data_IF_348379013441
#
_entry.id   IF_348379013441
#
_cell.length_a   1.000
_cell.length_b   1.000
_cell.length_c   1.000
_cell.angle_alpha   90.00
_cell.angle_beta   90.00
_cell.angle_gamma   90.00
#
_symmetry.space_group_name_H-M   'P 1'
#
loop_
_entity.id
_entity.type
_entity.pdbx_description
1 polymer ?
#
# COMPACT_ATOMS: atom_id res chain seq x y z
N UNK A 1 -37.16 43.50 15.16
CA UNK A 1 -37.15 42.48 13.82
C UNK A 1 -35.61 42.80 12.87
N UNK A 2 -34.58 43.57 13.33
CA UNK A 2 -33.18 43.60 12.78
C UNK A 2 -32.10 42.52 12.64
N UNK A 3 -32.12 41.99 14.27
CA UNK A 3 -31.60 40.79 14.72
C UNK A 3 -31.63 39.62 14.48
N UNK A 4 -33.14 39.23 14.13
CA UNK A 4 -33.06 38.16 13.26
C UNK A 4 -33.31 38.62 11.88
N UNK A 5 -33.25 39.63 11.37
CA UNK A 5 -32.69 39.02 9.71
C UNK A 5 -30.92 39.12 9.61
N UNK A 6 -30.04 40.10 10.68
CA UNK A 6 -29.24 39.60 10.86
C UNK A 6 -28.31 38.29 10.78
N UNK A 7 -29.06 37.73 11.59
CA UNK A 7 -28.84 36.24 12.14
C UNK A 7 -29.31 35.35 10.79
N UNK A 8 -30.31 35.56 10.37
CA UNK A 8 -30.10 34.49 9.23
C UNK A 8 -29.64 35.01 8.53
N UNK A 9 -29.26 36.13 7.59
CA UNK A 9 -28.21 36.58 6.75
C UNK A 9 -26.71 35.95 7.66
N UNK A 10 -26.34 35.51 8.75
CA UNK A 10 -25.04 34.92 9.03
C UNK A 10 -25.16 33.54 8.78
N UNK A 11 -26.47 32.80 8.98
CA UNK A 11 -26.52 31.66 9.14
C UNK A 11 -26.37 30.91 7.68
N UNK A 12 -27.11 31.97 6.30
CA UNK A 12 -27.03 31.42 5.08
C UNK A 12 -25.25 31.88 4.64
N UNK A 13 -24.31 32.52 5.07
CA UNK A 13 -23.28 33.06 5.25
C UNK A 13 -21.83 31.24 5.23
N UNK A 14 -22.73 30.82 6.66
CA UNK A 14 -21.74 29.81 7.37
C UNK A 14 -22.06 28.61 6.86
N UNK A 15 -23.15 28.02 5.78
CA UNK A 15 -23.43 27.02 4.73
C UNK A 15 -22.52 26.67 3.81
N UNK A 16 -22.01 28.22 2.97
CA UNK A 16 -21.53 28.13 1.92
C UNK A 16 -19.95 27.75 2.15
N UNK A 17 -19.50 28.41 3.45
CA UNK A 17 -18.48 27.90 3.81
C UNK A 17 -18.00 26.66 4.05
N UNK A 18 -18.02 25.61 3.76
CA UNK A 18 -18.34 24.33 4.12
C UNK A 18 -17.40 23.53 2.95
N UNK A 19 -16.29 23.08 2.72
CA UNK A 19 -15.80 22.63 1.40
C UNK A 19 -16.14 21.57 1.59
N UNK A 20 -17.14 21.08 0.63
CA UNK A 20 -17.01 19.62 -0.17
C UNK A 20 -16.41 18.91 -0.22
N UNK A 21 -15.77 18.06 0.28
CA UNK A 21 -14.34 17.06 0.31
C UNK A 21 -14.81 15.72 -0.77
N UNK A 22 -14.92 16.17 -1.92
CA UNK A 22 -14.97 15.30 -3.21
C UNK A 22 -14.10 14.21 -3.24
N UNK A 23 -14.38 12.96 -2.72
CA UNK A 23 -13.40 11.87 -2.75
C UNK A 23 -13.88 10.98 -4.03
N UNK A 24 -12.87 11.22 -4.60
CA UNK A 24 -12.64 10.66 -5.99
C UNK A 24 -11.55 9.33 -5.46
N UNK A 25 -12.58 8.01 -5.47
CA UNK A 25 -11.58 6.74 -5.53
C UNK A 25 -11.73 5.99 -6.68
N UNK A 26 -10.42 6.32 -7.29
CA UNK A 26 -10.16 4.92 -8.49
C UNK A 26 -10.19 4.08 -8.65
N UNK A 27 -11.52 3.45 -8.75
CA UNK A 27 -11.85 1.69 -9.00
C UNK A 27 -11.16 1.31 -9.86
N UNK A 28 -9.86 1.06 -9.63
CA UNK A 28 -9.01 0.18 -10.86
C UNK A 28 -9.66 -1.12 -10.14
N UNK A 29 -9.96 -1.83 -10.88
CA UNK A 29 -10.39 -3.12 -10.94
C UNK A 29 -8.92 -3.82 -10.03
N UNK A 30 -9.02 -4.01 -8.93
CA UNK A 30 -8.15 -5.11 -8.38
C UNK A 30 -8.61 -6.47 -9.55
N UNK A 31 -7.84 -6.59 -10.14
CA UNK A 31 -7.78 -7.53 -11.01
C UNK A 31 -6.49 -8.87 -9.71
N UNK A 32 -7.29 -9.00 -8.92
CA UNK A 32 -6.70 -10.42 -8.45
C UNK A 32 -6.29 -11.19 -9.92
N UNK A 33 -5.04 -11.09 -10.09
CA UNK A 33 -4.44 -12.08 -10.61
C UNK A 33 -4.49 -13.11 -10.04
N UNK A 34 -5.51 -14.05 -9.31
CA UNK A 34 -4.98 -15.19 -9.40
C UNK A 34 -5.03 -15.88 -10.67
N UNK A 35 -3.60 -15.67 -10.96
CA UNK A 35 -2.58 -16.28 -12.08
C UNK A 35 -2.61 -18.04 -11.25
N UNK A 36 -3.71 -18.46 -12.23
CA UNK A 36 -3.99 -20.09 -11.81
C UNK A 36 -3.39 -20.23 -13.49
N UNK A 37 -2.19 -20.06 -14.11
CA UNK A 37 -1.63 -20.26 -15.18
C UNK A 37 -1.41 -21.91 -14.83
N UNK A 38 -1.29 -22.90 -15.92
CA UNK A 38 -1.55 -24.09 -15.47
C UNK A 38 -0.23 -24.61 -15.31
N UNK A 39 0.19 -24.54 -14.16
CA UNK A 39 1.59 -24.41 -13.66
C UNK A 39 2.66 -24.86 -14.07
N UNK A 40 3.84 -24.42 -14.88
CA UNK A 40 5.21 -24.40 -14.96
C UNK A 40 5.97 -24.51 -13.83
N UNK A 41 6.04 -25.59 -13.21
CA UNK A 41 6.59 -25.35 -12.09
C UNK A 41 8.03 -25.87 -12.51
N UNK A 42 9.32 -25.10 -11.96
CA UNK A 42 10.01 -24.84 -12.30
C UNK A 42 11.14 -26.20 -11.63
N UNK A 43 12.12 -27.07 -12.91
CA UNK A 43 12.58 -28.52 -12.39
C UNK A 43 13.18 -27.88 -11.14
N UNK A 44 14.06 -27.03 -10.50
CA UNK A 44 14.44 -26.92 -9.28
C UNK A 44 14.08 -25.20 -8.55
N UNK A 45 14.15 -25.35 -7.17
CA UNK A 45 14.14 -23.90 -6.47
C UNK A 45 15.11 -22.94 -7.52
N UNK A 46 14.42 -21.49 -7.65
CA UNK A 46 15.75 -20.66 -7.86
C UNK A 46 15.74 -19.64 -7.08
N UNK A 47 17.08 -19.65 -6.41
CA UNK A 47 17.32 -19.16 -5.15
C UNK A 47 18.45 -17.81 -5.14
N UNK A 48 17.93 -16.43 -4.28
CA UNK A 48 19.30 -16.32 -4.25
C UNK A 48 19.45 -15.17 -2.94
N UNK A 49 20.50 -14.45 -2.78
CA UNK A 49 20.78 -13.90 -1.78
C UNK A 49 19.95 -12.03 -1.73
N UNK A 50 19.06 -11.80 -0.95
CA UNK A 50 19.06 -10.78 -0.79
C UNK A 50 19.63 -10.01 0.45
N UNK A 51 20.24 -8.81 -0.05
CA UNK A 51 20.49 -8.10 0.91
C UNK A 51 19.63 -6.74 1.72
N UNK A 52 20.45 -6.08 2.72
CA UNK A 52 19.87 -5.08 3.80
C UNK A 52 21.07 -4.40 4.15
N UNK A 53 21.37 -2.95 5.06
CA UNK A 53 21.73 -2.49 5.84
C UNK A 53 21.68 -1.95 7.08
N UNK A 54 21.76 -2.53 8.47
CA UNK A 54 21.38 -2.48 9.53
C UNK A 54 22.67 -2.06 10.33
N UNK A 55 22.52 -0.78 11.06
CA UNK A 55 23.58 -0.67 11.74
C UNK A 55 24.84 -0.49 10.74
N UNK A 56 24.68 0.14 9.71
CA UNK A 56 26.42 0.11 9.02
C UNK A 56 26.76 -1.49 8.60
N UNK A 57 25.98 -2.50 9.17
CA UNK A 57 26.55 -3.29 8.99
C UNK A 57 25.71 -4.29 8.12
N UNK A 58 26.20 -4.91 6.48
CA UNK A 58 25.41 -5.56 5.89
C UNK A 58 25.61 -7.07 6.28
N UNK A 59 23.77 -7.34 6.02
CA UNK A 59 23.28 -8.64 6.07
C UNK A 59 23.02 -9.48 4.64
N UNK A 60 22.47 -10.39 4.53
CA UNK A 60 22.11 -11.53 3.73
C UNK A 60 20.77 -12.22 4.09
N UNK A 61 20.26 -12.72 3.40
CA UNK A 61 19.18 -13.83 3.36
C UNK A 61 18.52 -14.34 2.43
N UNK A 62 18.75 -15.73 2.00
CA UNK A 62 18.35 -16.70 1.15
C UNK A 62 16.47 -16.28 0.57
N UNK A 63 16.47 -15.67 -0.87
CA UNK A 63 14.79 -15.78 -1.15
C UNK A 63 15.00 -16.91 -1.93
N UNK A 64 13.94 -17.64 -2.00
CA UNK A 64 13.25 -18.06 -3.15
C UNK A 64 12.15 -17.37 -3.92
N UNK A 65 12.87 -17.33 -5.56
CA UNK A 65 11.75 -16.71 -6.63
C UNK A 65 11.21 -18.18 -6.94
N UNK A 66 11.37 -18.81 -6.86
CA UNK A 66 10.24 -20.08 -6.84
C UNK A 66 9.18 -19.88 -6.11
N UNK A 67 9.36 -20.00 -4.64
CA UNK A 67 8.38 -20.00 -3.86
C UNK A 67 7.71 -18.19 -3.37
N UNK A 68 8.59 -17.68 -3.54
CA UNK A 68 8.29 -16.67 -3.08
C UNK A 68 7.82 -16.21 -1.68
N UNK A 69 9.25 -17.04 -1.06
CA UNK A 69 9.51 -17.00 0.43
C UNK A 69 11.24 -17.00 0.69
N UNK A 70 11.52 -17.02 2.02
CA UNK A 70 12.32 -16.51 2.81
C UNK A 70 12.69 -18.10 3.04
N UNK A 71 13.81 -18.60 2.61
CA UNK A 71 14.59 -19.84 2.65
C UNK A 71 15.23 -20.19 4.13
N UNK A 72 16.06 -18.94 4.37
CA UNK A 72 16.51 -18.84 5.80
C UNK A 72 15.97 -18.43 6.67
N UNK A 73 16.03 -18.81 8.04
CA UNK A 73 15.34 -18.17 9.37
C UNK A 73 15.45 -16.86 9.47
N UNK A 74 16.67 -16.24 9.60
CA UNK A 74 17.06 -15.44 9.84
C UNK A 74 17.87 -14.63 8.73
N UNK A 75 17.92 -13.31 8.90
CA UNK A 75 19.22 -12.47 8.38
C UNK A 75 20.46 -13.11 8.52
N UNK A 76 21.78 -13.29 7.30
CA UNK A 76 22.98 -13.55 8.41
C UNK A 76 24.48 -12.46 7.70
N UNK A 77 25.07 -11.87 8.59
CA UNK A 77 26.36 -11.04 8.36
C UNK A 77 26.32 -11.45 6.74
N UNK A 78 27.14 -10.69 5.85
CA UNK A 78 27.06 -10.91 4.64
C UNK A 78 28.23 -11.28 4.51
#
# INVERSE_FOLDING_TARGET
MKFKKIFVLMLCVFTIALPATVSAQNIFPAVSMEETSPGIQPRKNVTGYKYMTLNGKRYKRLWSYTYNRWEDPAWTPA
#
